data_IF_675816473665
#
_entry.id   IF_675816473665
#
_cell.length_a   1.000
_cell.length_b   1.000
_cell.length_c   1.000
_cell.angle_alpha   90.00
_cell.angle_beta   90.00
_cell.angle_gamma   90.00
#
_symmetry.space_group_name_H-M   'P 1'
#
loop_
_entity.id
_entity.type
_entity.pdbx_description
1 polymer ?
#
# COMPACT_ATOMS: atom_id res chain seq x y z
N UNK A 1 7.67 25.91 3.74
CA UNK A 1 7.65 24.49 4.19
C UNK A 1 7.67 24.29 5.73
N UNK A 2 6.32 24.31 6.43
CA UNK A 2 6.64 23.82 8.07
C UNK A 2 7.70 21.98 7.81
N UNK A 3 8.42 22.33 8.74
CA UNK A 3 9.19 21.37 8.87
C UNK A 3 7.74 19.52 9.62
N UNK A 4 8.01 18.79 8.35
CA UNK A 4 7.17 17.43 9.19
C UNK A 4 7.90 16.87 10.19
N UNK A 5 7.01 16.83 11.31
CA UNK A 5 7.59 16.40 12.58
C UNK A 5 7.08 14.69 12.73
N UNK A 6 8.41 13.91 12.63
CA UNK A 6 8.06 12.33 13.33
C UNK A 6 6.87 12.20 14.36
N UNK A 7 5.82 11.87 14.35
CA UNK A 7 4.75 11.45 15.28
C UNK A 7 5.05 10.24 15.95
N UNK A 8 4.73 11.17 17.59
CA UNK A 8 5.55 9.83 18.71
C UNK A 8 5.05 8.65 18.54
N UNK A 9 3.75 8.15 17.69
CA UNK A 9 3.55 6.81 17.08
C UNK A 9 4.77 6.39 16.48
N UNK A 10 5.17 7.05 16.08
CA UNK A 10 6.38 6.38 15.14
C UNK A 10 8.37 6.51 15.40
N UNK A 11 8.27 7.11 16.41
CA UNK A 11 9.74 7.51 17.33
C UNK A 11 10.17 6.52 17.11
N UNK A 12 9.99 5.17 17.65
CA UNK A 12 10.40 3.48 17.63
C UNK A 12 11.09 3.05 15.99
N UNK A 13 10.46 3.81 15.28
CA UNK A 13 10.87 3.17 13.79
C UNK A 13 12.17 3.48 13.59
N UNK A 14 13.36 2.42 13.04
CA UNK A 14 14.68 2.80 12.92
C UNK A 14 14.60 3.42 11.14
N UNK A 15 13.88 3.00 10.17
CA UNK A 15 13.29 3.47 9.03
C UNK A 15 13.25 5.08 9.49
N UNK A 16 13.60 6.17 9.56
CA UNK A 16 13.21 7.45 9.50
C UNK A 16 12.57 8.19 8.19
N UNK A 17 12.56 7.61 7.35
CA UNK A 17 12.11 7.79 5.92
C UNK A 17 10.79 7.25 5.95
N UNK A 18 10.53 5.89 6.87
CA UNK A 18 9.02 5.43 7.05
C UNK A 18 8.39 6.63 7.85
N UNK A 19 8.91 6.61 9.14
CA UNK A 19 8.41 7.27 9.62
C UNK A 19 8.11 9.18 9.60
N UNK A 20 8.51 9.69 8.53
CA UNK A 20 8.10 10.72 8.28
C UNK A 20 7.09 11.05 7.18
N UNK A 21 7.32 9.57 6.58
CA UNK A 21 6.24 9.06 5.27
C UNK A 21 4.82 8.82 5.91
N UNK A 22 5.14 8.10 6.54
CA UNK A 22 3.56 7.88 7.90
C UNK A 22 3.23 9.29 8.35
N UNK A 23 4.20 10.24 9.18
CA UNK A 23 3.45 11.20 9.69
C UNK A 23 3.01 12.08 8.79
N UNK A 24 3.56 12.35 7.77
CA UNK A 24 3.01 13.23 6.74
C UNK A 24 1.85 12.37 6.13
N UNK A 25 1.58 11.38 5.85
CA UNK A 25 0.22 11.01 5.08
C UNK A 25 -0.73 10.72 6.56
N UNK A 26 -0.35 10.86 7.71
CA UNK A 26 -1.73 11.03 9.09
C UNK A 26 -1.84 12.46 9.09
N UNK A 27 -1.09 13.09 8.40
CA UNK A 27 -1.53 14.72 8.47
C UNK A 27 -2.19 15.29 7.35
N UNK A 28 -1.43 14.50 6.36
CA UNK A 28 -2.71 15.00 4.83
C UNK A 28 -3.93 14.61 5.06
N UNK A 29 -4.20 13.10 5.52
CA UNK A 29 -5.97 12.31 5.74
C UNK A 29 -6.68 13.03 6.72
N UNK A 30 -5.99 13.95 7.93
CA UNK A 30 -6.61 14.54 8.57
C UNK A 30 -7.17 15.80 8.03
N UNK A 31 -6.64 16.43 7.21
CA UNK A 31 -6.37 17.56 6.24
C UNK A 31 -7.67 17.05 5.55
N UNK A 32 -7.75 16.27 5.14
CA UNK A 32 -8.35 15.33 3.47
C UNK A 32 -7.83 15.86 2.30
N UNK A 33 -6.64 15.79 2.41
CA UNK A 33 -5.66 16.00 1.01
C UNK A 33 -5.01 14.74 0.41
N UNK A 34 -5.35 13.17 1.55
CA UNK A 34 -5.04 12.04 1.15
C UNK A 34 -6.07 11.08 1.11
N UNK A 35 -6.10 10.43 0.09
CA UNK A 35 -6.88 8.99 0.47
C UNK A 35 -6.46 8.06 1.16
N UNK A 36 -7.03 7.37 2.37
CA UNK A 36 -6.32 6.33 2.81
C UNK A 36 -5.88 4.82 2.48
N UNK A 37 -6.62 4.67 0.84
CA UNK A 37 -6.58 3.96 0.29
C UNK A 37 -5.07 4.10 -0.96
N UNK A 38 -4.82 5.36 -1.07
CA UNK A 38 -4.00 6.26 -1.55
C UNK A 38 -2.17 6.25 -1.27
N UNK A 39 -2.52 5.36 0.18
CA UNK A 39 -1.13 5.78 0.94
C UNK A 39 -0.14 4.65 0.39
N UNK A 40 0.52 6.11 0.10
CA UNK A 40 2.30 4.64 0.35
C UNK A 40 3.08 3.97 1.19
N UNK A 41 2.80 4.40 2.47
CA UNK A 41 2.54 3.52 3.55
C UNK A 41 1.52 2.83 4.30
N UNK A 42 1.85 2.07 4.89
CA UNK A 42 0.94 1.09 6.04
C UNK A 42 0.85 1.53 7.29
N UNK A 43 -0.48 1.99 7.63
CA UNK A 43 -0.92 2.91 9.11
C UNK A 43 -0.70 1.57 9.61
N UNK A 44 -1.60 0.67 9.93
CA UNK A 44 -2.19 -0.34 10.30
C UNK A 44 -0.78 -1.24 11.10
N UNK A 45 0.55 -1.42 10.29
CA UNK A 45 1.39 -2.20 10.75
C UNK A 45 2.80 -1.39 10.40
N UNK A 46 2.54 0.35 10.09
CA UNK A 46 4.29 0.73 10.40
C UNK A 46 5.24 0.06 9.60
N UNK A 47 4.95 0.33 7.87
CA UNK A 47 5.75 -0.43 6.79
C UNK A 47 5.45 -0.15 5.84
N UNK A 48 6.34 0.04 5.04
CA UNK A 48 5.83 -0.31 3.50
C UNK A 48 5.09 -0.92 2.71
N UNK A 49 3.85 -0.94 2.51
CA UNK A 49 2.90 -1.33 1.42
C UNK A 49 3.69 -2.86 0.75
N UNK A 50 5.02 -2.51 -0.11
CA UNK A 50 5.60 -3.50 -0.83
C UNK A 50 6.44 -4.77 0.26
N UNK A 51 6.87 -4.15 1.56
CA UNK A 51 7.07 -5.37 2.08
C UNK A 51 6.30 -6.36 2.72
N UNK A 52 4.84 -5.99 1.96
CA UNK A 52 3.53 -6.99 2.85
C UNK A 52 2.32 -7.19 1.91
N UNK A 53 2.95 -8.25 0.49
CA UNK A 53 2.30 -8.16 -0.39
C UNK A 53 1.19 -9.42 -0.14
N UNK A 54 0.82 -10.31 0.99
CA UNK A 54 0.53 -11.05 1.35
C UNK A 54 -0.97 -10.85 2.67
N UNK A 55 -0.68 -10.06 3.23
CA UNK A 55 -1.06 -9.63 4.16
C UNK A 55 -2.95 -9.72 4.20
N UNK A 56 -3.90 -10.91 5.03
CA UNK A 56 -5.16 -10.47 4.19
C UNK A 56 -5.97 -9.30 5.48
N UNK A 57 -5.08 -8.84 6.21
CA UNK A 57 -6.06 -7.46 6.33
C UNK A 57 -6.42 -6.34 5.64
N UNK A 58 -5.46 -6.36 4.17
CA UNK A 58 -5.94 -5.76 2.48
C UNK A 58 -6.26 -6.31 1.71
N UNK A 59 -7.24 -7.36 2.45
CA UNK A 59 -8.23 -7.71 1.44
C UNK A 59 -9.50 -7.43 1.73
N UNK A 60 -9.77 -6.27 1.25
CA UNK A 60 -11.20 -5.41 1.13
C UNK A 60 -12.31 -5.96 -0.26
N UNK A 61 -12.93 -7.22 0.25
CA UNK A 61 -14.22 -7.65 -0.61
C UNK A 61 -15.04 -6.97 -1.17
N UNK A 62 -15.41 -5.52 -0.40
CA UNK A 62 -16.54 -4.56 -0.78
C UNK A 62 -15.95 -3.49 -1.88
N UNK A 63 -15.28 -3.17 -1.60
CA UNK A 63 -14.45 -2.50 -2.23
C UNK A 63 -13.34 -3.14 -3.66
N UNK A 64 -13.14 -4.76 -3.88
CA UNK A 64 -12.28 -5.14 -4.28
C UNK A 64 -11.38 -4.96 -4.50
N UNK A 65 -10.70 -4.66 -3.47
CA UNK A 65 -9.18 -4.57 -3.23
C UNK A 65 -8.54 -5.93 -3.30
N UNK A 66 -7.77 -6.23 -3.82
CA UNK A 66 -6.90 -8.05 -3.85
C UNK A 66 -8.02 -8.91 -4.01
N UNK A 67 -8.71 -8.47 -4.50
CA UNK A 67 -10.27 -9.54 -4.69
C UNK A 67 -11.08 -10.01 -6.42
N UNK A 68 -10.59 -11.01 -6.03
CA UNK A 68 -11.37 -11.68 -7.80
C UNK A 68 -13.02 -12.13 -7.59
N UNK A 69 -13.43 -11.09 -8.01
CA UNK A 69 -15.03 -11.19 -7.92
C UNK A 69 -15.24 -12.57 -8.45
N UNK A 70 -14.74 -13.11 -9.86
CA UNK A 70 -14.99 -14.14 -10.31
C UNK A 70 -15.19 -15.65 -10.03
N UNK A 71 -14.14 -15.43 -9.05
CA UNK A 71 -13.54 -16.63 -8.39
C UNK A 71 -13.64 -16.81 -6.75
N UNK A 72 -14.37 -15.66 -6.56
CA UNK A 72 -14.16 -15.53 -4.70
C UNK A 72 -13.28 -15.27 -3.84
N UNK A 73 -12.45 -14.75 -4.56
CA UNK A 73 -11.17 -15.41 -3.57
C UNK A 73 -10.13 -14.21 -3.57
N UNK A 74 -9.36 -13.93 -2.35
CA UNK A 74 -7.90 -12.97 -2.48
C UNK A 74 -7.22 -13.27 -3.59
N UNK A 75 -6.64 -12.24 -4.03
CA UNK A 75 -5.75 -11.73 -5.10
C UNK A 75 -4.28 -12.16 -4.91
N UNK A 76 -3.24 -12.64 -5.09
CA UNK A 76 -1.93 -12.99 -5.08
C UNK A 76 -1.28 -11.65 -5.40
N UNK A 77 -0.10 -11.09 -5.02
CA UNK A 77 0.36 -9.56 -5.02
C UNK A 77 1.49 -10.42 -5.50
N UNK A 78 2.60 -9.58 -6.44
CA UNK A 78 3.79 -10.15 -7.00
C UNK A 78 4.42 -8.99 -6.82
N UNK A 79 6.09 -8.90 -6.27
CA UNK A 79 6.28 -7.61 -6.05
C UNK A 79 7.86 -7.80 -6.29
N UNK A 80 8.48 -7.32 -7.48
CA UNK A 80 9.77 -7.28 -7.93
C UNK A 80 10.44 -6.18 -7.52
N UNK A 81 11.10 -5.88 -6.58
CA UNK A 81 12.06 -4.51 -6.19
C UNK A 81 12.89 -4.05 -6.60
N UNK A 82 13.44 -4.72 -7.60
CA UNK A 82 14.31 -4.43 -7.83
C UNK A 82 14.43 -4.17 -9.54
N UNK A 83 13.63 -4.22 -10.17
CA UNK A 83 12.90 -3.45 -11.54
C UNK A 83 11.64 -2.48 -11.18
N UNK A 84 11.11 -2.67 -9.95
CA UNK A 84 10.38 -1.56 -9.82
C UNK A 84 8.50 -1.78 -10.05
N UNK A 85 8.40 -3.42 -10.28
CA UNK A 85 7.19 -3.86 -10.67
C UNK A 85 5.75 -4.64 -10.13
N UNK A 86 4.77 -4.29 -9.94
CA UNK A 86 4.00 -4.92 -9.02
C UNK A 86 2.97 -5.65 -10.17
N UNK A 87 2.76 -7.09 -9.51
CA UNK A 87 1.71 -7.28 -10.62
C UNK A 87 0.40 -8.14 -9.40
N UNK A 88 -0.70 -8.62 -9.94
CA UNK A 88 -1.78 -9.29 -9.34
C UNK A 88 -2.40 -10.11 -10.08
N UNK A 89 -2.22 -11.40 -9.25
CA UNK A 89 -3.00 -12.48 -10.06
C UNK A 89 -3.88 -13.57 -9.42
N UNK A 90 -5.03 -13.66 -9.53
CA UNK A 90 -5.84 -14.39 -8.89
C UNK A 90 -5.04 -16.16 -8.59
N UNK A 91 -5.36 -16.59 -7.52
CA UNK A 91 -4.61 -18.15 -7.76
C UNK A 91 -5.45 -19.11 -8.24
N UNK A 92 -6.95 -19.57 -8.56
CA UNK A 92 -7.90 -19.92 -9.11
C UNK A 92 -7.84 -20.04 -10.44
N UNK A 93 -7.96 -18.62 -11.26
CA UNK A 93 -8.22 -18.45 -12.93
C UNK A 93 -6.83 -17.88 -13.71
N UNK A 94 -5.49 -17.65 -12.35
CA UNK A 94 -4.60 -17.45 -13.45
C UNK A 94 -4.46 -15.89 -14.23
N UNK A 95 -5.68 -15.18 -13.97
CA UNK A 95 -6.21 -13.84 -14.57
C UNK A 95 -5.97 -13.02 -13.09
N UNK A 96 -5.16 -11.72 -13.85
CA UNK A 96 -5.49 -10.47 -13.36
C UNK A 96 -6.69 -10.06 -13.52
N UNK A 97 -7.58 -10.00 -12.17
CA UNK A 97 -8.78 -9.40 -11.94
C UNK A 97 -8.90 -7.79 -12.25
N UNK A 98 -9.21 -7.30 -13.34
CA UNK A 98 -8.68 -5.87 -14.07
C UNK A 98 -9.76 -5.12 -13.34
N UNK A 99 -9.66 -4.48 -11.86
CA UNK A 99 -10.80 -3.71 -11.57
C UNK A 99 -10.36 -2.66 -10.88
N UNK A 100 -10.86 -1.33 -10.71
CA UNK A 100 -10.10 0.07 -10.64
C UNK A 100 -9.12 -0.58 -8.88
N UNK A 101 -10.02 -0.92 -7.85
CA UNK A 101 -9.43 -1.51 -7.43
C UNK A 101 -8.64 -1.41 -7.09
N UNK A 102 -7.54 -3.13 -7.99
CA UNK A 102 -6.82 -3.95 -8.57
C UNK A 102 -5.80 -2.81 -8.96
N UNK A 103 -6.09 -2.05 -10.06
CA UNK A 103 -5.47 -1.03 -10.52
C UNK A 103 -4.82 0.06 -9.51
N UNK A 104 -5.59 0.40 -8.20
CA UNK A 104 -5.22 1.25 -7.38
C UNK A 104 -4.06 0.77 -7.03
N UNK A 105 -4.48 -0.60 -6.11
CA UNK A 105 -3.24 -1.51 -5.25
C UNK A 105 -1.94 -1.71 -5.84
N UNK A 106 -2.00 -1.92 -7.35
CA UNK A 106 -0.52 -1.65 -7.93
C UNK A 106 -0.28 -0.65 -7.67
N UNK A 107 -0.98 0.90 -8.46
CA UNK A 107 -0.65 2.09 -8.73
C UNK A 107 0.21 2.63 -6.96
N UNK A 108 -0.42 2.10 -5.84
CA UNK A 108 0.08 2.30 -4.56
C UNK A 108 1.48 1.60 -4.06
N UNK A 109 1.23 0.29 -4.58
CA UNK A 109 2.67 -0.41 -4.06
C UNK A 109 4.08 -0.03 -5.10
N UNK A 110 3.68 -0.07 -6.17
CA UNK A 110 4.75 1.01 -6.83
C UNK A 110 5.08 2.64 -6.45
N UNK A 111 4.11 3.36 -5.95
CA UNK A 111 4.36 4.18 -5.62
C UNK A 111 5.25 4.61 -4.06
N UNK A 112 4.63 3.05 -3.10
CA UNK A 112 5.74 3.00 -2.45
C UNK A 112 7.03 2.26 -2.45
N UNK A 113 7.34 1.69 -3.54
CA UNK A 113 8.97 1.34 -3.99
C UNK A 113 9.34 2.59 -4.46
N UNK A 114 8.78 3.20 -4.82
CA UNK A 114 9.53 4.54 -5.49
C UNK A 114 9.94 5.37 -4.20
N UNK A 115 8.89 5.72 -3.13
CA UNK A 115 9.22 6.68 -1.90
C UNK A 115 9.97 5.71 -0.88
N UNK A 116 10.01 4.88 -0.84
CA UNK A 116 11.47 3.65 -0.33
C UNK A 116 12.66 4.05 -0.49
N UNK A 117 13.05 4.38 -2.12
CA UNK A 117 14.10 4.07 -2.51
C UNK A 117 14.98 6.10 -2.55
N UNK A 118 13.52 7.51 -2.56
CA UNK A 118 14.36 8.39 -2.56
C UNK A 118 14.98 8.96 -1.24
#
# INVERSE_FOLDING_TARGET
MRPVVVRERYADLTDLRLALALSTEDSAEEKNDLDPLERTTCYTHRRWPHHRDSSPLHVLVVTGHRWCRRCECAVSVAIDELVGDVSLTCPKCGEMPASAANRQVIRCCRASLAAATE
#
